data_IF_943031311190
#
_entry.id   IF_943031311190
#
_cell.length_a   1.000
_cell.length_b   1.000
_cell.length_c   1.000
_cell.angle_alpha   90.00
_cell.angle_beta   90.00
_cell.angle_gamma   90.00
#
_symmetry.space_group_name_H-M   'P 1'
#
loop_
_entity.id
_entity.type
_entity.pdbx_description
1 polymer ?
#
# COMPACT_ATOMS: atom_id res chain seq x y z
N UNK A 1 -15.50 -3.53 14.55
CA UNK A 1 -14.57 -3.01 16.14
C UNK A 1 -15.03 -1.89 16.10
N UNK A 2 -14.60 -1.16 14.65
CA UNK A 2 -14.46 0.53 15.17
C UNK A 2 -15.98 1.20 15.51
N UNK A 3 -16.59 0.96 14.70
CA UNK A 3 -17.92 1.85 14.99
C UNK A 3 -18.48 1.51 15.90
N UNK A 4 -18.48 0.45 16.72
CA UNK A 4 -18.84 -0.68 17.93
C UNK A 4 -18.51 0.61 18.90
N UNK A 5 -16.83 0.37 18.52
CA UNK A 5 -16.55 1.44 19.87
C UNK A 5 -16.91 2.67 20.02
N UNK A 6 -16.84 3.74 18.67
CA UNK A 6 -17.26 4.83 18.54
C UNK A 6 -18.85 5.04 18.63
N UNK A 7 -19.64 3.98 18.48
CA UNK A 7 -21.07 4.01 19.40
C UNK A 7 -21.20 4.17 20.96
N UNK A 8 -20.30 3.40 21.50
CA UNK A 8 -20.17 3.04 23.11
C UNK A 8 -19.43 4.27 23.23
N UNK A 9 -18.48 5.25 22.98
CA UNK A 9 -17.75 5.94 23.24
C UNK A 9 -18.48 7.67 22.75
N UNK A 10 -19.66 7.87 21.96
CA UNK A 10 -20.59 8.71 21.95
C UNK A 10 -21.85 8.45 22.85
N UNK A 11 -21.88 7.26 23.34
CA UNK A 11 -23.11 6.64 24.45
C UNK A 11 -22.80 7.64 26.05
N UNK A 12 -21.83 7.80 26.08
CA UNK A 12 -21.17 8.56 27.59
C UNK A 12 -21.63 10.22 26.98
N UNK A 13 -22.60 10.98 28.10
CA UNK A 13 -22.41 11.97 27.62
C UNK A 13 -21.42 13.37 27.62
N UNK A 14 -20.45 13.10 28.00
CA UNK A 14 -19.43 14.17 28.23
C UNK A 14 -18.41 13.82 26.84
N UNK A 15 -18.82 13.02 26.28
CA UNK A 15 -18.05 12.78 24.68
C UNK A 15 -18.71 13.02 23.38
N UNK A 16 -20.36 13.29 23.51
CA UNK A 16 -21.52 13.12 22.67
C UNK A 16 -21.25 14.69 22.57
N UNK A 17 -20.37 14.92 21.55
CA UNK A 17 -20.65 16.00 20.38
C UNK A 17 -21.32 16.10 19.96
N UNK A 18 -22.53 15.00 19.61
CA UNK A 18 -23.97 14.61 18.55
C UNK A 18 -24.89 15.18 19.20
N UNK A 19 -25.02 15.69 20.82
CA UNK A 19 -26.02 15.55 21.89
C UNK A 19 -26.86 17.17 21.43
N UNK A 20 -26.65 17.89 20.33
CA UNK A 20 -27.23 19.33 20.18
C UNK A 20 -28.10 19.04 18.87
N UNK A 21 -27.80 17.77 18.32
CA UNK A 21 -28.61 17.12 16.59
C UNK A 21 -29.88 17.05 16.56
N UNK A 22 -30.82 17.44 16.07
CA UNK A 22 -32.28 15.94 16.21
C UNK A 22 -31.30 14.96 15.76
N UNK A 23 -32.82 14.33 16.44
CA UNK A 23 -32.79 12.87 15.75
C UNK A 23 -32.77 11.77 14.99
N UNK A 24 -33.21 12.92 14.07
CA UNK A 24 -33.19 12.87 12.46
C UNK A 24 -31.39 12.36 12.14
N UNK A 25 -31.39 14.10 12.44
CA UNK A 25 -29.74 14.30 12.09
C UNK A 25 -29.13 13.85 12.54
N UNK A 26 -29.17 13.17 14.19
CA UNK A 26 -28.19 12.40 14.30
C UNK A 26 -27.92 10.71 14.05
N UNK A 27 -29.08 10.58 13.56
CA UNK A 27 -29.14 8.54 12.65
C UNK A 27 -28.31 8.76 11.41
N UNK A 28 -29.15 10.19 10.48
CA UNK A 28 -27.89 10.17 9.94
C UNK A 28 -26.93 9.98 9.73
N UNK A 29 -26.07 10.79 10.88
CA UNK A 29 -24.32 10.95 10.65
C UNK A 29 -24.16 9.59 11.47
N UNK A 30 -24.32 9.21 11.89
CA UNK A 30 -24.54 7.52 12.51
C UNK A 30 -24.54 6.70 11.39
N UNK A 31 -25.14 6.77 10.69
CA UNK A 31 -25.35 5.82 9.45
C UNK A 31 -24.39 6.16 8.47
N UNK A 32 -23.61 7.48 8.31
CA UNK A 32 -22.83 8.28 7.35
C UNK A 32 -21.38 7.50 8.23
N UNK A 33 -21.57 7.49 9.57
CA UNK A 33 -20.22 7.52 9.94
C UNK A 33 -19.46 5.34 10.03
N UNK A 34 -20.80 5.03 10.12
CA UNK A 34 -20.97 3.46 10.09
C UNK A 34 -20.00 2.98 8.42
N UNK A 35 -21.41 3.88 7.02
CA UNK A 35 -20.52 3.10 6.10
C UNK A 35 -19.17 3.80 5.52
N UNK A 36 -18.78 5.03 5.88
CA UNK A 36 -17.47 5.29 5.55
C UNK A 36 -16.24 4.44 6.15
N UNK A 37 -16.49 4.06 7.97
CA UNK A 37 -15.60 3.48 8.12
C UNK A 37 -15.60 1.96 7.60
N UNK A 38 -16.61 1.17 7.39
CA UNK A 38 -16.84 0.18 7.01
C UNK A 38 -16.54 -0.09 4.88
N UNK A 39 -16.50 1.04 4.84
CA UNK A 39 -15.89 1.52 3.35
C UNK A 39 -14.13 1.20 3.40
N UNK A 40 -13.31 1.18 4.62
CA UNK A 40 -12.13 1.66 4.89
C UNK A 40 -11.43 -0.08 4.58
N UNK A 41 -12.19 -0.91 5.07
CA UNK A 41 -11.78 -1.85 4.38
C UNK A 41 -10.89 -2.35 3.34
N UNK A 42 -10.18 -2.73 3.43
CA UNK A 42 -9.15 -3.21 2.03
C UNK A 42 -9.83 -4.24 1.39
N UNK A 43 -10.50 -5.58 1.99
CA UNK A 43 -10.77 -6.66 1.10
C UNK A 43 -12.37 -6.58 0.30
N UNK A 44 -12.69 -4.98 0.44
CA UNK A 44 -13.56 -4.56 -0.48
C UNK A 44 -12.85 -3.75 -1.37
N UNK A 45 -11.54 -3.05 -1.54
CA UNK A 45 -11.06 -2.04 -1.88
C UNK A 45 -11.21 -2.01 -3.37
N UNK A 46 -11.12 -3.03 -4.38
CA UNK A 46 -11.58 -2.78 -5.71
C UNK A 46 -12.65 -3.36 -6.06
N UNK A 47 -14.10 -4.04 -5.27
CA UNK A 47 -15.37 -3.78 -5.54
C UNK A 47 -15.69 -2.15 -5.50
N UNK A 48 -14.98 -1.72 -4.20
CA UNK A 48 -15.51 -0.18 -4.04
C UNK A 48 -14.95 0.80 -5.22
N UNK A 49 -13.67 0.40 -5.84
CA UNK A 49 -13.36 1.04 -7.41
C UNK A 49 -13.91 0.94 -8.11
N UNK A 50 -14.58 -0.33 -8.40
CA UNK A 50 -15.15 -1.18 -9.82
C UNK A 50 -16.81 -0.40 -9.69
N UNK A 51 -17.34 -0.02 -8.51
CA UNK A 51 -18.45 0.03 -8.15
C UNK A 51 -19.35 1.31 -8.55
N UNK A 52 -20.22 1.20 -9.64
CA UNK A 52 -20.60 2.65 -10.77
C UNK A 52 -20.68 3.57 -9.49
N UNK A 53 -21.39 5.18 -9.71
CA UNK A 53 -21.47 5.94 -8.53
C UNK A 53 -23.22 5.89 -8.93
N UNK A 54 -23.80 5.70 -7.41
CA UNK A 54 -25.31 5.89 -7.61
C UNK A 54 -25.97 6.83 -7.71
N UNK A 55 -26.82 6.74 -8.51
CA UNK A 55 -28.13 7.56 -8.95
C UNK A 55 -29.08 8.10 -8.53
N UNK A 56 -29.21 7.98 -6.88
CA UNK A 56 -29.82 8.26 -5.64
C UNK A 56 -28.54 9.21 -5.17
N UNK A 57 -28.87 11.05 -5.14
CA UNK A 57 -28.36 11.85 -4.16
C UNK A 57 -27.30 11.94 -3.30
N UNK A 58 -28.05 11.41 -2.34
CA UNK A 58 -27.56 10.79 -1.06
C UNK A 58 -26.78 9.72 -1.16
N UNK A 59 -27.24 8.59 -1.49
CA UNK A 59 -25.99 7.50 -1.52
C UNK A 59 -24.58 8.04 -2.75
N UNK A 60 -25.03 8.77 -3.54
CA UNK A 60 -23.68 9.49 -4.46
C UNK A 60 -22.56 10.25 -2.79
N UNK A 61 -23.47 11.29 -2.63
CA UNK A 61 -22.66 11.55 -1.23
C UNK A 61 -22.14 10.78 -0.49
N UNK A 62 -23.05 10.06 0.09
CA UNK A 62 -22.32 8.79 0.89
C UNK A 62 -21.09 8.42 0.44
N UNK A 63 -21.14 7.53 -1.09
CA UNK A 63 -20.00 7.04 -1.77
C UNK A 63 -18.56 8.12 -2.01
N UNK A 64 -19.08 9.29 -2.61
CA UNK A 64 -17.96 10.13 -2.20
C UNK A 64 -17.02 10.32 -1.13
N UNK A 65 -18.08 9.99 -0.41
CA UNK A 65 -17.43 10.91 1.15
C UNK A 65 -16.73 9.44 1.56
N UNK A 66 -17.28 7.88 1.26
CA UNK A 66 -16.46 7.08 1.75
C UNK A 66 -14.85 6.81 0.96
N UNK A 67 -15.11 6.83 -0.45
CA UNK A 67 -14.34 7.11 -1.24
C UNK A 67 -13.13 8.22 -0.94
N UNK A 68 -13.56 9.40 -0.35
CA UNK A 68 -12.46 10.48 -0.23
C UNK A 68 -11.93 9.77 1.51
N UNK A 69 -12.47 9.49 2.16
CA UNK A 69 -12.30 8.42 3.54
C UNK A 69 -11.04 7.42 3.28
N UNK A 70 -11.27 6.68 1.74
CA UNK A 70 -10.29 5.89 1.54
C UNK A 70 -9.43 6.45 0.74
N UNK A 71 -9.44 7.74 0.17
CA UNK A 71 -8.19 8.31 -0.07
C UNK A 71 -7.25 8.90 0.62
N UNK A 72 -8.30 9.26 1.56
CA UNK A 72 -7.58 9.75 3.08
C UNK A 72 -6.51 8.91 4.15
N UNK A 73 -7.02 7.23 4.48
CA UNK A 73 -6.55 6.17 5.02
C UNK A 73 -4.82 5.73 4.16
N UNK A 74 -5.09 6.24 3.04
CA UNK A 74 -3.77 5.69 2.00
C UNK A 74 -3.29 6.82 1.72
N UNK A 75 -3.35 7.99 2.41
CA UNK A 75 -2.70 9.09 1.70
C UNK A 75 -1.50 9.56 1.71
N UNK A 76 -0.46 8.45 2.59
CA UNK A 76 1.07 8.31 2.97
C UNK A 76 1.55 8.00 1.34
N UNK A 77 0.93 7.40 1.05
CA UNK A 77 1.07 7.17 -0.69
C UNK A 77 1.33 8.44 -1.57
N UNK A 78 0.80 9.64 -1.48
CA UNK A 78 0.49 10.34 -2.29
C UNK A 78 1.47 11.95 -1.52
N UNK A 79 2.24 11.40 -0.16
CA UNK A 79 2.91 12.48 0.04
C UNK A 79 4.13 12.48 -0.58
N UNK A 80 5.24 13.23 0.03
CA UNK A 80 6.73 13.24 -0.33
C UNK A 80 7.54 12.55 -0.34
N UNK A 81 8.41 11.85 -0.90
CA UNK A 81 8.86 10.55 -0.49
C UNK A 81 9.83 10.57 0.29
N UNK A 82 10.16 11.21 0.68
CA UNK A 82 10.79 11.29 2.51
C UNK A 82 9.88 11.26 3.28
N UNK A 83 8.51 11.84 3.27
CA UNK A 83 7.48 11.46 4.54
C UNK A 83 6.90 10.01 4.19
N UNK A 84 6.69 9.75 3.11
CA UNK A 84 5.99 8.24 2.27
C UNK A 84 6.54 7.22 3.20
N UNK A 85 8.23 7.52 2.60
CA UNK A 85 9.24 6.53 3.21
C UNK A 85 8.97 5.97 5.12
N UNK A 86 9.11 7.02 5.61
CA UNK A 86 8.96 7.26 6.73
C UNK A 86 7.54 5.72 7.72
N UNK A 87 6.26 5.88 6.84
CA UNK A 87 4.94 5.53 6.94
C UNK A 87 5.49 4.16 6.57
N UNK A 88 5.97 3.66 5.37
CA UNK A 88 6.46 2.66 5.16
C UNK A 88 7.23 2.05 5.94
N UNK A 89 8.24 2.48 6.84
CA UNK A 89 9.08 2.23 7.78
C UNK A 89 8.53 1.56 8.95
N UNK A 90 7.85 2.71 9.40
CA UNK A 90 6.19 1.84 10.78
C UNK A 90 5.57 0.96 10.24
N UNK A 91 4.76 1.24 9.19
CA UNK A 91 4.38 -0.34 8.81
C UNK A 91 4.77 -1.17 8.60
N UNK A 92 5.85 -1.63 8.34
CA UNK A 92 6.82 -2.42 8.01
C UNK A 92 7.25 -3.01 9.20
N UNK A 93 7.45 -2.45 10.55
CA UNK A 93 7.63 -2.56 11.95
C UNK A 93 6.67 -3.24 12.57
N UNK A 94 5.60 -2.60 12.55
CA UNK A 94 3.89 -3.22 12.55
C UNK A 94 3.43 -4.90 12.25
N UNK A 95 4.01 -4.56 10.99
CA UNK A 95 3.80 -6.24 10.00
C UNK A 95 5.26 -7.24 11.24
N UNK A 96 6.22 -7.19 10.95
CA UNK A 96 6.98 -7.66 11.55
C UNK A 96 6.45 -8.24 13.03
N UNK A 97 6.21 -7.54 13.76
CA UNK A 97 5.19 -7.64 14.71
C UNK A 97 4.50 -8.99 14.62
N UNK A 98 3.82 -8.33 14.13
CA UNK A 98 2.71 -9.46 13.43
C UNK A 98 3.39 -10.90 13.55
N UNK A 99 4.02 -11.15 12.32
CA UNK A 99 4.45 -12.13 11.88
C UNK A 99 5.56 -13.22 13.85
N UNK A 100 6.04 -11.96 13.99
CA UNK A 100 6.76 -12.63 15.45
C UNK A 100 5.79 -13.35 16.10
N UNK A 101 4.57 -12.53 16.14
CA UNK A 101 3.54 -13.75 17.25
C UNK A 101 2.80 -14.57 16.54
N UNK A 102 2.92 -14.30 15.10
CA UNK A 102 2.11 -15.29 14.64
C UNK A 102 3.01 -16.80 14.87
N UNK A 103 4.67 -16.51 14.42
CA UNK A 103 5.87 -17.63 14.92
C UNK A 103 5.51 -18.24 15.77
N UNK A 104 5.27 -17.01 17.60
CA UNK A 104 5.28 -17.77 19.08
C UNK A 104 4.01 -18.51 18.92
N UNK A 105 2.73 -18.10 18.27
CA UNK A 105 1.85 -19.08 17.97
C UNK A 105 1.80 -20.43 17.50
N UNK A 106 2.65 -20.52 17.01
CA UNK A 106 3.22 -21.71 15.42
C UNK A 106 2.35 -21.50 14.64
N UNK A 107 2.03 -20.21 14.06
CA UNK A 107 0.97 -20.32 13.00
C UNK A 107 2.11 -20.27 11.69
N UNK A 108 1.21 -20.34 10.68
CA UNK A 108 2.50 -19.67 9.44
C UNK A 108 2.39 -18.46 9.20
N UNK A 109 3.73 -17.90 9.32
CA UNK A 109 3.95 -16.37 8.94
C UNK A 109 3.14 -15.86 7.74
N UNK A 110 2.25 -14.51 7.84
CA UNK A 110 2.03 -14.03 7.11
C UNK A 110 2.61 -13.63 5.94
N UNK A 111 2.65 -13.54 4.51
CA UNK A 111 3.39 -13.39 3.33
C UNK A 111 3.96 -11.89 3.89
N UNK A 112 5.55 -11.79 3.91
CA UNK A 112 5.84 -10.21 4.12
C UNK A 112 5.50 -9.70 5.18
N UNK A 113 5.44 -10.51 6.39
CA UNK A 113 5.43 -10.20 7.77
C UNK A 113 6.72 -10.70 8.60
N UNK A 114 7.81 -11.76 7.40
CA UNK A 114 8.67 -12.12 8.22
C UNK A 114 9.94 -10.75 8.40
N UNK A 115 10.41 -10.92 9.43
CA UNK A 115 11.77 -10.12 9.63
C UNK A 115 12.93 -10.51 9.14
N UNK A 116 12.78 -11.65 8.51
CA UNK A 116 14.40 -12.43 8.18
C UNK A 116 14.21 -12.55 6.62
N UNK A 117 13.32 -12.34 5.96
CA UNK A 117 12.85 -11.83 4.67
C UNK A 117 14.05 -10.81 4.52
N UNK A 118 14.78 -11.20 3.10
CA UNK A 118 15.57 -10.35 2.43
C UNK A 118 15.10 -8.94 1.90
N UNK A 119 15.33 -8.06 3.27
CA UNK A 119 14.87 -6.08 2.51
C UNK A 119 15.07 -6.27 1.18
N UNK A 120 15.39 -6.38 0.45
CA UNK A 120 15.79 -6.28 -1.48
C UNK A 120 14.03 -6.01 -2.29
N UNK A 121 13.21 -6.93 -1.43
CA UNK A 121 11.69 -7.12 -1.82
C UNK A 121 11.02 -5.93 -1.78
N UNK A 122 11.18 -4.98 -0.72
CA UNK A 122 10.77 -3.97 -0.24
C UNK A 122 10.37 -2.86 -1.04
N UNK A 123 11.43 -2.43 -2.55
CA UNK A 123 11.39 -1.76 -3.65
C UNK A 123 10.09 -2.01 -4.29
N UNK A 124 10.49 -3.45 -4.91
CA UNK A 124 9.14 -3.85 -5.64
C UNK A 124 8.19 -4.05 -5.58
N UNK A 125 8.10 -4.61 -4.01
CA UNK A 125 6.36 -4.75 -3.65
C UNK A 125 5.88 -3.16 -3.29
N UNK A 126 6.80 -2.18 -2.59
CA UNK A 126 6.02 -0.69 -2.94
C UNK A 126 5.64 -0.12 -4.60
N UNK A 127 6.30 -0.57 -5.52
CA UNK A 127 6.04 -0.41 -6.72
C UNK A 127 4.69 -0.95 -6.85
N UNK A 128 4.74 -1.70 -6.65
CA UNK A 128 3.61 -3.31 -7.05
C UNK A 128 2.03 -2.70 -6.29
N UNK A 129 1.95 -2.37 -4.78
CA UNK A 129 1.47 -1.90 -4.01
C UNK A 129 0.67 -0.72 -4.76
N UNK A 130 1.63 0.49 -4.92
CA UNK A 130 1.21 1.74 -5.56
C UNK A 130 0.35 1.49 -6.98
N UNK A 131 1.38 0.65 -7.83
CA UNK A 131 0.79 0.68 -8.66
C UNK A 131 -1.18 -0.09 -9.24
N UNK A 132 -1.48 -0.66 -8.54
CA UNK A 132 -2.19 -2.15 -8.19
C UNK A 132 -3.07 -1.62 -7.68
N UNK A 133 -3.32 -0.80 -6.62
CA UNK A 133 -4.14 -0.65 -5.89
C UNK A 133 -4.36 0.93 -5.40
N UNK A 134 -3.25 1.88 -5.22
CA UNK A 134 -3.38 3.12 -5.49
C UNK A 134 -3.28 4.04 -6.67
N UNK A 135 -2.97 3.37 -7.50
CA UNK A 135 -3.09 4.04 -9.17
C UNK A 135 -4.70 4.23 -9.45
N UNK A 136 -5.17 2.91 -9.60
CA UNK A 136 -6.49 3.18 -9.76
C UNK A 136 -7.47 3.59 -8.93
N UNK A 137 -7.28 3.33 -7.83
CA UNK A 137 -8.21 4.51 -6.80
C UNK A 137 -8.01 6.06 -7.23
N UNK A 138 -6.97 6.78 -7.38
CA UNK A 138 -6.48 7.98 -7.74
C UNK A 138 -7.05 8.30 -9.31
N UNK A 139 -6.97 7.36 -10.19
CA UNK A 139 -7.73 7.59 -11.26
C UNK A 139 -9.56 7.46 -11.19
N UNK A 140 -10.16 6.54 -10.35
CA UNK A 140 -11.28 6.95 -9.89
C UNK A 140 -11.32 7.99 -9.03
N UNK A 141 -10.45 8.66 -8.15
CA UNK A 141 -10.97 9.77 -7.58
C UNK A 141 -11.07 11.27 -8.34
N UNK A 142 -10.07 11.08 -9.18
CA UNK A 142 -9.83 12.20 -10.30
C UNK A 142 -11.39 12.26 -11.07
N UNK A 143 -11.90 11.05 -11.16
CA UNK A 143 -13.27 11.46 -12.56
C UNK A 143 -14.35 12.01 -11.70
N UNK A 144 -14.31 11.60 -9.91
CA UNK A 144 -15.66 12.07 -9.39
C UNK A 144 -15.28 14.09 -8.74
N UNK A 145 -13.80 13.88 -9.07
CA UNK A 145 -13.18 15.47 -8.67
C UNK A 145 -13.86 16.26 -9.93
N UNK A 146 -14.08 15.57 -11.22
CA UNK A 146 -14.85 16.63 -11.89
C UNK A 146 -12.77 17.16 -12.65
N UNK A 147 -11.81 16.68 -12.55
CA UNK A 147 -10.40 17.06 -12.95
C UNK A 147 -9.81 17.80 -12.16
N UNK A 148 -10.12 17.95 -10.74
CA UNK A 148 -9.42 18.56 -9.51
C UNK A 148 -8.23 18.82 -9.64
N UNK A 149 -7.07 19.80 -9.94
CA UNK A 149 -5.82 19.40 -9.90
C UNK A 149 -5.05 19.89 -8.71
N UNK A 150 -5.42 19.09 -7.79
CA UNK A 150 -5.00 18.91 -6.67
C UNK A 150 -5.21 17.22 -6.97
N UNK A 151 -6.04 16.61 -7.52
CA UNK A 151 -5.80 15.11 -7.72
C UNK A 151 -4.97 14.90 -8.46
N UNK A 152 -4.57 15.81 -9.36
CA UNK A 152 -3.46 15.88 -10.11
C UNK A 152 -1.87 15.82 -9.54
N UNK A 153 -1.86 16.38 -8.93
CA UNK A 153 -0.93 16.91 -8.07
C UNK A 153 -0.44 15.41 -7.06
N UNK A 154 -1.65 14.76 -6.34
CA UNK A 154 -1.46 13.24 -6.15
C UNK A 154 -1.06 12.50 -7.08
N UNK A 155 -1.35 12.24 -8.34
CA UNK A 155 -0.91 11.94 -9.50
C UNK A 155 -0.05 11.92 -9.27
N UNK A 156 0.68 12.86 -9.71
CA UNK A 156 2.38 13.00 -10.00
C UNK A 156 3.09 12.91 -8.51
N UNK A 157 2.88 12.80 -7.27
CA UNK A 157 3.29 12.22 -6.12
C UNK A 157 3.50 10.90 -6.16
N UNK A 158 2.32 10.13 -6.73
CA UNK A 158 2.08 8.64 -6.79
C UNK A 158 3.50 8.16 -7.37
N UNK A 159 3.28 8.99 -8.62
CA UNK A 159 4.57 8.33 -9.95
C UNK A 159 5.97 8.72 -9.71
N UNK A 160 5.91 9.98 -8.24
CA UNK A 160 7.26 10.29 -8.04
C UNK A 160 7.77 9.40 -6.83
N UNK A 161 6.70 8.86 -6.04
CA UNK A 161 7.29 7.88 -5.13
C UNK A 161 7.62 6.36 -5.68
N UNK A 162 6.42 5.91 -7.09
CA UNK A 162 6.94 4.72 -7.19
C UNK A 162 8.47 4.64 -8.09
N UNK A 163 8.56 5.64 -8.91
CA UNK A 163 9.80 6.28 -9.55
C UNK A 163 10.94 5.86 -8.44
N UNK A 164 10.74 6.78 -7.53
CA UNK A 164 11.90 6.25 -6.17
C UNK A 164 12.51 4.87 -5.80
N UNK A 165 11.34 4.30 -5.30
CA UNK A 165 11.51 2.61 -5.32
C UNK A 165 11.50 1.73 -5.69
N UNK A 166 11.40 1.97 -7.37
CA UNK A 166 12.41 1.20 -8.58
C UNK A 166 13.41 1.20 -8.46
N UNK A 167 14.03 3.15 -8.33
CA UNK A 167 15.53 2.88 -8.50
C UNK A 167 16.06 2.45 -7.10
N UNK A 168 15.50 2.31 -6.21
CA UNK A 168 16.06 1.54 -5.01
C UNK A 168 16.21 0.00 -4.96
N UNK A 169 14.73 -0.51 -5.51
CA UNK A 169 15.06 -1.65 -6.05
C UNK A 169 16.17 -2.18 -6.64
N UNK A 170 16.78 -1.55 -7.68
CA UNK A 170 18.03 -1.72 -9.12
C UNK A 170 18.79 -1.80 -8.24
N UNK A 171 18.85 -0.79 -7.14
CA UNK A 171 20.05 -0.77 -6.25
C UNK A 171 20.45 -1.91 -5.35
N UNK A 172 19.51 -2.77 -4.79
CA UNK A 172 19.59 -3.76 -3.86
C UNK A 172 19.85 -5.00 -4.88
N UNK A 173 19.89 -5.23 -5.87
CA UNK A 173 20.87 -6.24 -6.70
C UNK A 173 22.28 -5.87 -6.41
N UNK A 174 22.64 -6.51 -4.69
CA UNK A 174 24.10 -6.85 -4.56
C UNK A 174 24.26 -7.70 -5.54
N UNK A 175 25.57 -7.89 -6.34
CA UNK A 175 26.39 -8.86 -6.66
C UNK A 175 26.40 -9.69 -6.21
N UNK A 176 26.40 -11.11 -6.04
CA UNK A 176 26.52 -12.17 -5.37
C UNK A 176 28.12 -12.46 -4.79
N UNK A 177 28.47 -11.61 -4.05
CA UNK A 177 29.66 -11.62 -3.16
C UNK A 177 29.91 -12.60 -2.45
N UNK A 178 29.90 -13.83 -2.96
CA UNK A 178 30.93 -15.08 -2.79
C UNK A 178 30.86 -16.01 -3.56
N UNK A 179 31.34 -16.20 -4.98
CA UNK A 179 31.81 -17.24 -5.33
C UNK A 179 32.65 -18.49 -5.13
N UNK A 180 33.22 -17.71 -3.83
CA UNK A 180 34.41 -18.21 -2.86
C UNK A 180 33.55 -20.23 -2.16
N UNK A 181 32.53 -18.82 -1.80
CA UNK A 181 31.68 -20.46 -0.25
C UNK A 181 30.91 -21.55 -1.75
N UNK A 182 30.45 -20.89 -2.85
CA UNK A 182 29.91 -22.19 -3.59
C UNK A 182 31.01 -22.59 -4.45
N UNK A 183 31.94 -22.60 -4.74
CA UNK A 183 32.69 -23.45 -5.33
C UNK A 183 33.39 -24.63 -4.05
N UNK A 184 33.42 -24.13 -2.78
CA UNK A 184 34.26 -25.00 -1.92
C UNK A 184 32.59 -25.96 -1.36
N UNK A 185 31.69 -25.57 -1.22
CA UNK A 185 30.39 -26.24 -1.12
C UNK A 185 30.29 -27.17 -1.72
N UNK A 186 30.53 -27.16 -3.03
CA UNK A 186 30.75 -28.22 -4.31
C UNK A 186 31.75 -29.36 -4.58
N UNK A 187 32.61 -29.19 -4.13
CA UNK A 187 33.76 -30.72 -3.39
C UNK A 187 33.06 -31.52 -2.37
N UNK A 188 32.30 -31.21 -1.39
CA UNK A 188 31.35 -32.17 -0.61
C UNK A 188 30.95 -33.27 -1.32
N UNK A 189 30.96 -34.37 -1.76
CA UNK A 189 30.27 -35.52 -1.66
C UNK A 189 29.24 -35.00 -2.44
N UNK A 190 28.79 -36.14 -3.62
CA UNK A 190 27.94 -36.14 -4.45
C UNK A 190 26.16 -37.09 -4.33
N UNK A 191 26.26 -37.76 -2.60
CA UNK A 191 25.54 -38.50 -2.41
C UNK A 191 23.89 -37.74 -1.40
N UNK A 192 23.80 -36.59 -1.67
CA UNK A 192 22.37 -36.13 -1.33
C UNK A 192 21.82 -34.76 -1.99
N UNK A 193 21.34 -34.98 -2.94
CA UNK A 193 21.03 -33.39 -4.30
C UNK A 193 19.83 -33.62 -4.09
N UNK A 194 18.69 -33.12 -2.57
CA UNK A 194 17.74 -32.41 -2.39
C UNK A 194 18.09 -30.81 -2.88
N UNK A 195 17.10 -30.67 -3.68
CA UNK A 195 16.93 -28.99 -4.62
C UNK A 195 17.53 -28.36 -3.52
N UNK A 196 18.82 -27.68 -3.41
CA UNK A 196 19.04 -26.32 -3.04
C UNK A 196 19.20 -25.40 -4.62
N UNK A 197 17.52 -25.09 -4.65
CA UNK A 197 17.29 -23.68 -5.61
C UNK A 197 17.39 -22.40 -4.81
N UNK A 198 18.57 -22.12 -4.34
CA UNK A 198 18.86 -20.88 -4.09
C UNK A 198 18.31 -19.31 -4.97
N UNK A 199 17.06 -19.63 -5.44
CA UNK A 199 16.90 -18.33 -5.58
C UNK A 199 15.03 -18.51 -4.87
N UNK A 200 15.20 -17.41 -3.51
CA UNK A 200 14.07 -16.77 -2.74
C UNK A 200 13.25 -16.71 -4.41
N UNK A 201 12.09 -17.70 -4.28
CA UNK A 201 11.37 -17.13 -5.58
C UNK A 201 10.54 -15.30 -5.56
N UNK A 202 10.71 -15.14 -6.72
CA UNK A 202 10.13 -13.53 -6.46
C UNK A 202 8.39 -13.98 -6.03
N UNK A 203 8.14 -13.68 -5.07
CA UNK A 203 6.57 -13.76 -4.20
C UNK A 203 5.80 -12.95 -5.45
N UNK A 204 4.36 -13.46 -5.73
CA UNK A 204 3.35 -12.93 -6.47
C UNK A 204 2.66 -11.89 -6.30
N UNK A 205 2.13 -11.09 -6.40
CA UNK A 205 1.39 -9.44 -5.70
C UNK A 205 0.26 -10.52 -4.95
N UNK A 206 -0.17 -11.40 -5.73
CA UNK A 206 -1.68 -12.26 -5.49
C UNK A 206 -1.17 -12.77 -4.13
N UNK A 207 -0.24 -13.25 -3.39
CA UNK A 207 -0.39 -13.80 -2.32
C UNK A 207 -0.49 -13.05 -1.25
N UNK A 208 -0.10 -11.88 -2.04
CA UNK A 208 0.31 -10.63 -0.80
C UNK A 208 -1.57 -9.85 -0.73
N UNK A 209 -1.56 -10.07 -1.67
CA UNK A 209 -3.04 -9.17 -1.31
C UNK A 209 -3.98 -9.93 -1.12
N UNK A 210 -4.04 -11.63 -1.27
CA UNK A 210 -4.54 -12.46 -0.21
C UNK A 210 -4.56 -12.24 1.06
N UNK A 211 -2.67 -12.51 1.52
CA UNK A 211 -2.97 -11.97 2.78
C UNK A 211 -3.50 -10.81 3.63
N UNK A 212 -4.30 -10.26 2.57
CA UNK A 212 -4.82 -8.91 3.41
C UNK A 212 -6.66 -8.71 2.90
N UNK A 213 -6.98 -9.71 2.81
CA UNK A 213 -8.57 -10.49 2.32
C UNK A 213 -8.86 -9.79 0.53
N UNK A 214 -7.42 -9.31 -0.06
CA UNK A 214 -7.83 -8.38 -1.26
C UNK A 214 -7.48 -9.59 -2.45
N UNK A 215 -8.98 -10.52 -3.21
CA UNK A 215 -8.99 -10.80 -4.13
C UNK A 215 -8.47 -10.29 -5.30
N UNK A 216 -7.94 -10.35 -6.18
CA UNK A 216 -7.32 -9.68 -7.25
C UNK A 216 -6.83 -10.70 -8.36
N UNK A 217 -7.59 -10.91 -9.63
CA UNK A 217 -7.49 -11.70 -10.97
C UNK A 217 -5.96 -11.29 -11.46
N UNK A 218 -5.24 -11.94 -12.05
CA UNK A 218 -4.22 -12.12 -12.69
C UNK A 218 -4.29 -10.92 -13.62
N UNK A 219 -5.45 -11.05 -14.17
CA UNK A 219 -5.31 -9.93 -15.73
C UNK A 219 -5.44 -8.34 -14.88
N UNK A 220 -6.52 -8.56 -13.74
CA UNK A 220 -6.78 -6.90 -12.95
C UNK A 220 -5.30 -6.25 -13.01
N UNK A 221 -4.43 -7.72 -12.33
CA UNK A 221 -3.07 -7.07 -11.70
C UNK A 221 -1.98 -6.39 -13.32
N UNK A 222 -2.33 -7.49 -14.14
CA UNK A 222 -1.45 -6.71 -15.47
C UNK A 222 -2.22 -5.48 -15.81
N UNK A 223 -3.59 -5.08 -16.03
CA UNK A 223 -4.00 -4.17 -16.38
C UNK A 223 -3.52 -2.86 -15.58
N UNK A 224 -3.54 -2.91 -14.43
CA UNK A 224 -3.03 -1.95 -13.76
C UNK A 224 -1.21 -1.17 -13.74
N UNK A 225 -0.18 -2.20 -13.91
CA UNK A 225 0.53 -2.82 -14.11
C UNK A 225 1.12 -2.30 -15.53
N UNK A 226 -0.03 -2.00 -16.76
CA UNK A 226 0.28 -1.34 -18.45
C UNK A 226 0.01 -0.07 -18.04
N UNK A 227 -1.56 0.02 -17.86
CA UNK A 227 -1.78 1.64 -17.17
C UNK A 227 -0.59 2.25 -16.66
N UNK A 228 0.20 2.17 -15.53
CA UNK A 228 1.43 2.76 -14.99
C UNK A 228 2.38 2.63 -15.90
N UNK A 229 2.90 1.79 -16.97
CA UNK A 229 4.16 2.04 -17.71
C UNK A 229 3.58 2.79 -19.23
N UNK A 230 2.02 2.90 -19.54
CA UNK A 230 2.07 3.74 -20.42
C UNK A 230 1.69 5.80 -19.24
N UNK A 231 1.25 5.42 -18.43
CA UNK A 231 1.22 6.91 -17.32
C UNK A 231 2.53 7.08 -17.56
N UNK A 232 4.15 6.05 -17.66
CA UNK A 232 5.55 6.52 -17.50
C UNK A 232 6.05 7.27 -18.88
N UNK A 233 5.16 6.48 -19.47
CA UNK A 233 5.50 6.68 -21.49
C UNK A 233 5.16 8.07 -21.47
N UNK A 234 3.76 8.57 -21.02
CA UNK A 234 3.67 9.82 -21.63
C UNK A 234 4.10 11.28 -20.67
N UNK A 235 4.81 10.73 -19.63
CA UNK A 235 5.32 12.02 -18.80
C UNK A 235 6.97 12.23 -18.67
N UNK A 236 7.45 11.08 -19.77
CA UNK A 236 9.14 11.32 -19.91
C UNK A 236 9.18 12.25 -20.97
N UNK A 237 9.25 13.14 -20.52
CA UNK A 237 10.32 14.41 -21.49
C UNK A 237 11.46 14.27 -20.12
N UNK A 238 12.10 13.53 -21.02
CA UNK A 238 13.34 13.73 -20.06
C UNK A 238 14.15 15.15 -19.59
N UNK A 239 14.03 15.50 -18.78
CA UNK A 239 14.67 16.36 -17.51
C UNK A 239 15.80 15.59 -16.73
N UNK A 240 16.97 15.59 -17.21
CA UNK A 240 17.90 15.03 -16.27
C UNK A 240 17.72 15.16 -14.72
N UNK A 241 16.64 13.93 -14.16
CA UNK A 241 17.38 13.92 -12.94
C UNK A 241 18.78 14.56 -12.00
N UNK A 242 18.71 16.03 -11.59
CA UNK A 242 20.15 16.31 -11.56
C UNK A 242 20.05 15.49 -10.34
N UNK A 243 21.31 14.46 -10.10
CA UNK A 243 21.78 13.47 -9.52
C UNK A 243 22.54 14.13 -8.02
N UNK A 244 22.82 15.61 -8.22
CA UNK A 244 23.49 16.17 -7.16
C UNK A 244 22.69 16.57 -5.71
N UNK A 245 21.13 16.22 -6.10
CA UNK A 245 20.52 16.71 -5.00
C UNK A 245 19.69 15.47 -4.00
N UNK A 246 20.07 14.24 -4.34
CA UNK A 246 19.96 13.09 -3.87
C UNK A 246 20.76 12.19 -2.92
N UNK A 247 21.85 13.20 -2.36
CA UNK A 247 22.63 13.23 -0.94
C UNK A 247 21.62 13.43 0.44
N UNK A 248 21.28 11.74 1.05
CA UNK A 248 20.88 12.00 2.07
C UNK A 248 22.05 12.91 3.45
N UNK A 249 21.76 13.70 3.38
CA UNK A 249 22.80 14.13 4.94
C UNK A 249 23.20 13.08 5.44
N UNK A 250 24.16 12.45 6.25
CA UNK A 250 25.13 11.61 7.00
C UNK A 250 25.21 12.82 8.25
N UNK A 251 24.49 12.85 9.25
CA UNK A 251 24.24 13.51 10.49
C UNK A 251 25.48 12.90 11.08
N UNK A 252 27.01 13.49 11.36
CA UNK A 252 27.74 13.07 11.95
C UNK A 252 27.25 13.47 14.03
N UNK A 253 27.15 12.24 14.31
CA UNK A 253 26.64 11.98 16.01
C UNK A 253 28.07 12.66 16.19
N UNK A 254 28.11 14.00 16.82
CA UNK A 254 29.26 14.41 17.76
C UNK A 254 28.63 15.79 18.96
#
# INVERSE_FOLDING_TARGET
>A
MHVALFKKLISNPELNFLETLGSESRARVLFYVEQIVLATDMSKHMEYINSPLPVNKEECILFKLAFAMKVADMSHNIRSFQMHNKFVDMLKEEFYEQGDKERELQMQITTGMDRDEAYADIGEFQVRFLSIFIGPLLERWHAHSQGSPLVKEMQQCLLRNMSMWSMLSVRNIRPLQNKKAFAEAAQRNPLNTGHLDARMPRRSTQCFARGYGMDTGKEEIARAVDIFRKGFASTSERKSIDRTRLTVPHGTWG
#
